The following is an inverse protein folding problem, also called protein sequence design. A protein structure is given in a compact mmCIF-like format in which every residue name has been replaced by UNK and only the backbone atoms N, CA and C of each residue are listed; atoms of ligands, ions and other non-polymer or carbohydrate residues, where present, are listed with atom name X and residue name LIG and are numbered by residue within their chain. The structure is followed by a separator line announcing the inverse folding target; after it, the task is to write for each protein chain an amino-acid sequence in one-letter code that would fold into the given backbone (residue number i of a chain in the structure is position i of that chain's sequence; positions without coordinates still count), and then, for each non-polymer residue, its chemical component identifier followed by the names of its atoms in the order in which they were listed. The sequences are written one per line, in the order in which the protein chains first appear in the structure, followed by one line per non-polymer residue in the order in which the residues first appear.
data_IF_447280795447
#
_entry.id   IF_447280795447
#
_cell.length_a   1.000
_cell.length_b   1.000
_cell.length_c   1.000
_cell.angle_alpha   90.00
_cell.angle_beta   90.00
_cell.angle_gamma   90.00
#
_symmetry.space_group_name_H-M   'P 1'
#
loop_
_entity.id
_entity.type
_entity.pdbx_description
1 polymer ?
#
# COMPACT_ATOMS: atom_id res chain seq x y z
N UNK A 1 8.65 18.94 -4.06
CA UNK A 1 7.40 18.07 -4.41
C UNK A 1 6.24 18.50 -5.10
N UNK A 2 6.50 19.71 -5.98
CA UNK A 2 5.44 20.19 -7.13
C UNK A 2 6.22 19.70 -8.41
N UNK A 3 7.30 19.44 -8.69
CA UNK A 3 7.84 18.89 -9.98
C UNK A 3 7.14 17.47 -10.34
N UNK A 4 6.57 16.58 -10.11
CA UNK A 4 5.60 15.81 -10.62
C UNK A 4 4.56 16.09 -11.31
N UNK A 5 3.62 16.73 -10.97
CA UNK A 5 2.25 17.05 -11.20
C UNK A 5 2.70 17.81 -12.27
N UNK A 6 3.39 18.86 -12.76
CA UNK A 6 3.73 18.98 -13.73
C UNK A 6 4.30 18.40 -14.89
N UNK A 7 5.20 17.42 -14.69
CA UNK A 7 5.59 16.44 -15.50
C UNK A 7 4.48 16.19 -16.05
N UNK A 8 3.71 14.99 -15.10
CA UNK A 8 2.21 14.15 -15.71
C UNK A 8 1.90 15.06 -16.22
N UNK A 9 1.53 16.71 -16.16
CA UNK A 9 0.22 17.35 -17.33
C UNK A 9 1.24 17.46 -18.27
N UNK A 10 2.39 17.36 -18.53
CA UNK A 10 3.30 17.41 -19.45
C UNK A 10 3.11 16.73 -20.73
N UNK A 11 3.10 15.35 -20.24
CA UNK A 11 3.36 13.83 -20.67
C UNK A 11 1.75 13.69 -21.13
N UNK A 12 1.11 13.64 -20.05
CA UNK A 12 -0.65 13.92 -20.41
C UNK A 12 -0.89 14.71 -21.85
N UNK A 13 -0.53 15.89 -21.99
CA UNK A 13 -0.81 16.78 -23.41
C UNK A 13 0.25 16.18 -24.33
N UNK A 14 1.43 15.51 -24.09
CA UNK A 14 2.46 14.81 -25.39
C UNK A 14 1.71 13.71 -25.77
N UNK A 15 1.06 13.34 -24.76
CA UNK A 15 -0.10 11.87 -25.42
C UNK A 15 -1.19 11.98 -25.97
N UNK A 16 -1.74 12.96 -25.66
CA UNK A 16 -3.18 13.53 -26.40
C UNK A 16 -4.18 13.35 -25.26
N UNK A 17 -4.03 13.16 -23.85
CA UNK A 17 -5.27 13.12 -23.49
C UNK A 17 -4.67 14.52 -22.17
N UNK A 18 -4.83 15.67 -22.74
CA UNK A 18 -4.62 17.01 -22.30
C UNK A 18 -6.06 17.64 -21.62
N UNK A 19 -7.24 17.35 -22.05
CA UNK A 19 -8.28 16.90 -20.83
C UNK A 19 -8.85 16.18 -19.97
N UNK A 20 -8.02 15.49 -19.57
CA UNK A 20 -7.65 14.56 -18.53
C UNK A 20 -7.08 15.75 -17.27
N UNK A 21 -8.26 15.99 -16.43
CA UNK A 21 -7.59 16.52 -14.87
C UNK A 21 -6.77 15.90 -13.92
N UNK A 22 -5.67 16.80 -13.68
CA UNK A 22 -4.47 15.99 -12.91
C UNK A 22 -5.01 16.69 -11.56
N UNK A 23 -5.30 16.05 -10.64
CA UNK A 23 -5.70 16.35 -9.24
C UNK A 23 -4.60 16.03 -8.09
N UNK A 24 -4.17 17.25 -7.87
CA UNK A 24 -2.91 17.01 -6.84
C UNK A 24 -3.78 17.33 -5.07
N UNK A 25 -3.60 16.35 -4.42
CA UNK A 25 -3.76 16.12 -2.86
C UNK A 25 -2.42 16.42 -1.99
N UNK A 26 -1.99 17.91 -2.06
CA UNK A 26 -1.07 18.53 -0.99
C UNK A 26 -1.69 19.27 -0.20
N UNK A 27 -1.58 19.01 1.30
CA UNK A 27 -1.42 19.49 2.87
C UNK A 27 -1.56 21.10 2.98
N UNK A 28 -1.19 21.56 2.13
CA UNK A 28 -0.53 22.76 1.61
C UNK A 28 -1.94 23.71 0.92
N UNK A 29 -2.48 23.23 0.00
CA UNK A 29 -3.85 23.97 -0.66
C UNK A 29 -4.13 22.57 -1.93
N UNK A 30 -5.37 22.82 -1.79
CA UNK A 30 -5.85 21.57 -2.70
C UNK A 30 -6.59 22.58 -4.26
N UNK A 31 -5.57 22.42 -5.26
CA UNK A 31 -5.54 22.80 -6.34
C UNK A 31 -7.19 23.21 -6.36
N UNK A 32 -8.39 23.98 -6.76
CA UNK A 32 -9.62 24.80 -7.37
C UNK A 32 -9.50 23.68 -8.58
N UNK A 33 -9.78 22.79 -8.44
CA UNK A 33 -10.40 22.22 -9.92
C UNK A 33 -12.28 21.98 -10.25
N UNK A 34 -12.34 22.70 -11.08
CA UNK A 34 -13.82 22.56 -11.37
C UNK A 34 -14.71 21.03 -11.45
N UNK A 35 -15.42 20.53 -10.45
CA UNK A 35 -15.87 19.41 -10.45
C UNK A 35 -15.46 18.53 -9.11
N UNK A 36 -14.78 18.62 -7.82
CA UNK A 36 -14.08 18.42 -7.27
C UNK A 36 -14.48 19.08 -6.09
N UNK A 37 -15.32 18.65 -5.00
CA UNK A 37 -15.42 19.85 -3.58
C UNK A 37 -15.24 18.74 -2.67
N UNK A 38 -13.97 19.04 -1.96
CA UNK A 38 -13.60 18.35 -0.79
C UNK A 38 -14.51 19.28 0.46
N UNK A 39 -15.52 18.07 0.77
CA UNK A 39 -16.06 18.10 2.30
C UNK A 39 -15.54 17.54 3.07
N UNK A 40 -15.82 17.83 4.90
CA UNK A 40 -15.39 17.51 5.85
C UNK A 40 -16.01 16.07 5.55
N UNK A 41 -16.72 15.46 5.35
CA UNK A 41 -17.11 14.36 5.07
C UNK A 41 -16.13 13.39 4.60
N UNK A 42 -15.82 13.66 3.20
CA UNK A 42 -14.81 13.48 2.23
C UNK A 42 -13.42 13.40 2.59
N UNK A 43 -13.20 14.25 3.43
CA UNK A 43 -12.13 14.30 3.90
C UNK A 43 -11.94 13.63 5.04
N UNK A 44 -12.29 13.49 6.46
CA UNK A 44 -12.89 11.94 7.38
C UNK A 44 -12.57 11.30 6.89
N UNK A 45 -13.19 10.50 5.62
CA UNK A 45 -13.38 9.08 4.99
C UNK A 45 -11.63 9.03 4.22
N UNK A 46 -10.73 10.18 3.28
CA UNK A 46 -9.75 9.94 3.13
C UNK A 46 -8.66 9.62 4.51
N UNK A 47 -9.04 10.40 5.82
CA UNK A 47 -8.15 10.17 6.97
C UNK A 47 -8.20 8.85 7.13
N UNK A 48 -9.59 8.43 7.78
CA UNK A 48 -9.53 6.71 7.63
C UNK A 48 -9.18 5.78 6.77
N UNK A 49 -8.90 5.81 5.34
CA UNK A 49 -8.93 5.66 4.09
C UNK A 49 -7.04 5.24 4.50
N UNK A 50 -6.78 5.92 4.60
CA UNK A 50 -5.17 6.06 5.37
C UNK A 50 -4.92 5.18 6.47
N UNK A 51 -5.85 5.61 7.79
CA UNK A 51 -4.98 4.78 8.83
C UNK A 51 -5.68 2.96 8.11
N UNK A 52 -6.48 2.52 7.34
CA UNK A 52 -6.99 1.25 7.51
C UNK A 52 -5.67 0.71 6.45
N UNK A 53 -5.62 1.41 5.54
CA UNK A 53 -4.11 0.76 4.64
C UNK A 53 -2.67 0.91 5.91
N UNK A 54 -2.55 1.74 6.35
CA UNK A 54 -1.45 2.02 7.15
C UNK A 54 -1.45 0.35 8.13
N UNK A 55 -2.70 0.09 8.46
CA UNK A 55 -3.11 -1.24 9.36
C UNK A 55 -2.96 -2.26 8.61
N UNK A 56 -3.20 -2.48 7.24
CA UNK A 56 -3.63 -3.59 6.95
C UNK A 56 -1.86 -3.76 6.42
N UNK A 57 -1.04 -2.73 5.63
CA UNK A 57 0.26 -3.08 5.41
C UNK A 57 1.18 -3.38 6.48
N UNK A 58 0.76 -3.11 8.00
CA UNK A 58 1.29 -3.67 8.78
C UNK A 58 1.52 -4.75 9.00
N UNK A 59 0.10 -5.34 9.09
CA UNK A 59 -0.22 -6.33 9.79
C UNK A 59 -0.08 -7.53 8.67
N UNK A 60 -0.38 -7.48 7.40
CA UNK A 60 0.44 -8.22 6.10
C UNK A 60 2.11 -8.39 5.94
N UNK A 61 2.59 -7.06 6.60
CA UNK A 61 4.41 -7.35 6.72
C UNK A 61 4.46 -7.57 8.30
N UNK A 62 3.93 -7.87 8.97
CA UNK A 62 4.18 -8.99 10.05
C UNK A 62 3.81 -10.06 9.70
N UNK A 63 2.54 -10.94 9.65
CA UNK A 63 1.90 -11.95 9.08
C UNK A 63 2.70 -12.80 8.04
N UNK A 64 2.94 -12.15 6.97
CA UNK A 64 3.62 -12.95 5.51
C UNK A 64 4.60 -13.67 6.13
N UNK A 65 5.77 -13.07 6.62
CA UNK A 65 7.41 -13.98 7.04
C UNK A 65 6.81 -15.31 7.00
N UNK A 66 5.50 -15.70 7.81
CA UNK A 66 5.60 -16.71 8.97
C UNK A 66 4.15 -17.34 8.30
N UNK A 67 3.31 -16.92 7.68
CA UNK A 67 2.41 -17.64 7.65
C UNK A 67 2.67 -18.84 6.32
N UNK A 68 1.40 -20.05 7.04
CA UNK A 68 1.94 -20.90 6.78
C UNK A 68 1.34 -21.54 5.04
N UNK A 69 0.44 -20.71 5.45
CA UNK A 69 -0.39 -20.49 3.58
C UNK A 69 -0.16 -19.40 3.08
N UNK A 70 0.83 -20.05 2.40
CA UNK A 70 1.82 -18.49 1.19
C UNK A 70 0.26 -17.45 0.83
N UNK A 71 0.16 -16.23 0.96
CA UNK A 71 -0.78 -15.27 0.67
C UNK A 71 -2.20 -14.66 0.98
N UNK A 72 -1.90 -16.23 2.51
CA UNK A 72 -2.96 -16.00 3.07
C UNK A 72 -3.76 -14.34 3.92
N UNK A 73 -2.20 -13.94 4.23
CA UNK A 73 -2.36 -12.51 4.77
C UNK A 73 -3.02 -11.55 3.53
N UNK A 74 -1.63 -11.38 2.56
CA UNK A 74 -2.37 -10.98 1.50
C UNK A 74 -3.75 -10.65 1.15
N UNK A 75 -4.49 -11.53 0.63
CA UNK A 75 -5.73 -12.26 0.35
C UNK A 75 -6.63 -11.17 1.06
N UNK A 76 -6.56 -11.91 2.66
CA UNK A 76 -6.85 -11.03 3.78
C UNK A 76 -6.74 -9.45 3.84
N UNK A 77 -6.11 -8.84 3.45
CA UNK A 77 -5.89 -7.40 3.17
C UNK A 77 -6.46 -6.94 2.01
N UNK A 78 -6.50 -7.74 0.58
CA UNK A 78 -7.50 -7.27 -0.43
C UNK A 78 -8.75 -7.53 -0.55
N UNK A 79 -9.44 -8.32 0.81
CA UNK A 79 -10.92 -8.56 1.12
C UNK A 79 -10.92 -7.51 2.01
N UNK A 80 -10.50 -7.15 2.82
CA UNK A 80 -10.53 -6.07 3.47
C UNK A 80 -10.47 -4.68 3.33
N UNK A 81 -9.64 -4.48 1.90
CA UNK A 81 -9.35 -3.44 0.97
C UNK A 81 -10.71 -3.02 0.18
N UNK A 82 -11.28 -3.88 0.03
CA UNK A 82 -12.42 -4.27 -1.26
C UNK A 82 -13.58 -3.58 -0.44
N UNK A 83 -13.99 -4.49 1.15
CA UNK A 83 -15.31 -4.06 1.68
C UNK A 83 -14.71 -2.77 2.19
N UNK A 84 -13.70 -2.26 2.93
CA UNK A 84 -13.29 -0.88 3.03
C UNK A 84 -13.93 0.50 1.98
N UNK A 85 -13.21 -0.41 0.79
CA UNK A 85 -13.53 1.16 -0.54
C UNK A 85 -14.66 1.26 -0.35
N UNK A 86 -15.88 0.17 -0.38
CA UNK A 86 -17.29 0.12 -1.02
C UNK A 86 -18.23 0.99 0.26
N UNK A 87 -17.54 0.36 1.47
CA UNK A 87 -18.06 1.71 2.94
C UNK A 87 -17.74 3.19 2.52
N UNK A 88 -16.52 3.55 2.19
CA UNK A 88 -15.92 4.80 2.09
C UNK A 88 -16.60 5.40 0.65
N UNK A 89 -16.76 4.94 -0.33
CA UNK A 89 -17.55 5.19 -1.69
C UNK A 89 -18.69 5.77 -1.60
N UNK A 90 -19.53 4.90 -0.41
CA UNK A 90 -20.53 5.03 0.06
C UNK A 90 -20.71 6.68 0.16
N UNK A 91 -19.58 7.38 0.35
CA UNK A 91 -19.90 9.04 0.91
C UNK A 91 -20.71 9.41 1.72
N UNK A 92 -20.83 8.26 2.83
CA UNK A 92 -21.67 8.47 4.10
C UNK A 92 -20.88 8.98 5.57
N UNK A 93 -21.04 9.82 5.83
CA UNK A 93 -20.47 10.01 7.10
C UNK A 93 -19.55 9.02 8.16
N UNK A 94 -18.62 8.69 8.40
CA UNK A 94 -18.10 6.98 8.95
C UNK A 94 -17.66 7.81 10.59
N UNK A 95 -18.31 6.60 11.49
CA UNK A 95 -18.65 6.99 12.56
C UNK A 95 -17.37 6.12 13.40
N UNK A 96 -16.56 6.92 14.04
CA UNK A 96 -15.62 6.40 14.56
C UNK A 96 -15.97 5.20 15.42
N UNK A 97 -17.08 4.87 16.12
CA UNK A 97 -17.27 3.58 16.93
C UNK A 97 -16.65 2.30 15.56
N UNK A 98 -17.56 2.44 14.37
CA UNK A 98 -17.55 1.71 12.92
C UNK A 98 -16.34 1.13 12.78
N UNK A 99 -15.25 2.26 13.25
CA UNK A 99 -13.90 2.40 12.51
C UNK A 99 -13.60 1.44 13.58
N UNK A 100 -13.22 1.85 14.65
CA UNK A 100 -13.19 0.95 16.36
C UNK A 100 -13.13 -0.51 16.09
N UNK A 101 -14.45 -0.77 15.57
CA UNK A 101 -15.04 -1.97 15.41
C UNK A 101 -14.75 -2.79 14.18
N UNK A 102 -14.17 -2.00 12.91
CA UNK A 102 -13.22 -2.85 11.67
C UNK A 102 -11.59 -2.87 12.36
N UNK A 103 -11.28 -2.00 12.58
CA UNK A 103 -9.93 -2.27 13.38
C UNK A 103 -9.76 -3.79 13.86
N UNK A 104 -10.55 -3.31 15.11
CA UNK A 104 -10.63 -4.87 16.08
C UNK A 104 -11.19 -6.28 15.62
N UNK A 105 -12.27 -5.98 14.36
CA UNK A 105 -12.45 -7.50 13.52
C UNK A 105 -10.97 -7.90 12.24
N UNK A 106 -10.04 -6.26 11.77
CA UNK A 106 -9.13 -6.73 10.77
C UNK A 106 -8.03 -7.29 12.09
N UNK A 107 -7.71 -7.16 13.28
CA UNK A 107 -6.69 -7.44 14.45
C UNK A 107 -7.48 -8.90 14.54
N UNK A 108 -8.56 -9.08 14.52
CA UNK A 108 -8.71 -10.18 15.08
C UNK A 108 -8.57 -11.57 14.09
N UNK A 109 -8.80 -11.11 12.40
CA UNK A 109 -8.64 -12.01 11.96
C UNK A 109 -7.61 -11.91 11.60
N UNK A 110 -6.66 -11.31 11.71
CA UNK A 110 -5.16 -11.45 11.33
C UNK A 110 -4.74 -12.44 12.11
N UNK A 111 -5.06 -12.31 13.48
CA UNK A 111 -4.59 -13.46 14.28
C UNK A 111 -4.64 -14.65 14.24
N UNK A 112 -5.63 -14.79 13.71
CA UNK A 112 -6.47 -16.05 13.34
C UNK A 112 -5.45 -17.09 12.02
N UNK A 113 -4.66 -16.17 11.56
CA UNK A 113 -3.71 -16.86 10.25
C UNK A 113 -2.73 -17.85 10.74
N UNK A 114 -3.16 -19.31 10.60
CA UNK A 114 -1.82 -19.92 10.65
C UNK A 114 -0.18 -19.03 10.73
N UNK A 115 0.71 -19.30 11.54
CA UNK A 115 1.80 -18.73 11.43
C UNK A 115 3.26 -19.95 12.22
N UNK A 116 3.85 -20.33 11.76
CA UNK A 116 4.83 -21.57 11.97
C UNK A 116 6.51 -20.54 12.11
N UNK A 117 6.60 -20.33 13.24
CA UNK A 117 7.71 -19.88 13.99
C UNK A 117 9.28 -19.73 13.39
N UNK A 118 9.72 -18.76 12.70
CA UNK A 118 10.55 -18.93 11.74
C UNK A 118 11.46 -17.67 12.73
N UNK A 119 13.27 -17.98 12.00
CA UNK A 119 14.04 -16.81 12.70
C UNK A 119 14.11 -16.08 10.95
N UNK A 120 12.97 -14.93 10.86
CA UNK A 120 12.84 -14.36 9.79
C UNK A 120 14.34 -12.78 9.92
N UNK A 121 14.92 -12.56 9.26
CA UNK A 121 16.02 -11.62 8.64
C UNK A 121 14.96 -9.83 8.51
N UNK A 122 15.13 -8.98 9.44
CA UNK A 122 14.40 -8.04 9.49
C UNK A 122 15.22 -6.70 8.24
N UNK A 123 15.01 -6.61 7.11
CA UNK A 123 15.45 -5.89 6.05
C UNK A 123 14.62 -3.96 6.25
N UNK A 124 15.33 -3.53 6.32
CA UNK A 124 15.05 -2.26 6.24
C UNK A 124 15.39 -1.56 4.56
N UNK A 125 14.14 -1.37 4.10
CA UNK A 125 14.25 -0.29 2.86
C UNK A 125 13.83 1.03 2.84
N UNK A 126 15.11 1.71 2.21
CA UNK A 126 15.46 3.30 2.54
C UNK A 126 15.65 3.79 1.12
N UNK A 127 15.36 5.00 0.93
CA UNK A 127 15.26 5.64 0.03
C UNK A 127 14.15 6.70 -0.96
N UNK A 128 14.26 6.93 -1.91
CA UNK A 128 13.06 7.84 -2.05
C UNK A 128 12.01 7.23 -1.74
N UNK A 129 10.39 8.20 -1.65
CA UNK A 129 9.17 7.19 -1.57
C UNK A 129 8.96 6.74 -2.62
N UNK A 130 9.24 6.86 -3.65
CA UNK A 130 8.49 6.66 -5.33
C UNK A 130 9.39 5.43 -5.40
N UNK A 131 10.51 5.01 -5.33
CA UNK A 131 11.38 3.81 -5.18
C UNK A 131 11.27 3.19 -4.35
N UNK A 132 10.77 3.34 -2.95
CA UNK A 132 11.10 2.39 -1.84
C UNK A 132 9.39 1.75 -1.53
N UNK A 133 8.29 2.46 -2.53
CA UNK A 133 7.06 1.57 -2.34
C UNK A 133 6.30 1.95 -3.74
N UNK A 134 6.81 2.08 -5.02
CA UNK A 134 6.10 1.84 -6.35
C UNK A 134 6.76 0.61 -6.59
N UNK A 135 6.15 -0.17 -6.67
CA UNK A 135 6.64 -2.07 -7.46
C UNK A 135 7.37 -1.63 -9.35
N UNK A 136 7.00 -1.05 -9.68
CA UNK A 136 7.55 -0.18 -10.90
C UNK A 136 9.00 0.51 -10.97
N UNK A 137 9.00 1.09 -9.98
CA UNK A 137 10.25 1.71 -9.79
C UNK A 137 11.32 1.07 -8.57
N UNK A 138 11.10 -0.10 -8.12
CA UNK A 138 11.83 -0.85 -7.46
C UNK A 138 11.51 -2.23 -7.71
N UNK A 139 11.11 -2.41 -9.17
CA UNK A 139 11.36 -3.94 -9.61
C UNK A 139 10.56 -5.24 -8.54
N UNK A 140 9.45 -4.33 -7.86
CA UNK A 140 8.80 -5.59 -6.81
C UNK A 140 10.11 -6.23 -5.68
N UNK A 141 10.71 -5.04 -5.35
CA UNK A 141 11.96 -5.52 -3.73
C UNK A 141 11.18 -6.13 -3.19
N UNK A 142 10.07 -5.56 -2.56
CA UNK A 142 9.50 -6.38 -1.87
C UNK A 142 8.85 -7.68 -1.68
N UNK A 143 8.17 -8.07 -2.66
CA UNK A 143 8.07 -9.33 -2.69
C UNK A 143 9.12 -10.47 -3.29
N UNK A 144 10.23 -9.68 -3.70
CA UNK A 144 11.91 -10.40 -3.79
C UNK A 144 12.50 -10.87 -2.55
N UNK A 145 12.09 -9.97 -1.70
CA UNK A 145 12.96 -10.36 -0.25
C UNK A 145 12.08 -11.28 0.45
N UNK A 146 10.63 -10.89 0.28
CA UNK A 146 9.97 -12.00 0.67
C UNK A 146 10.15 -13.45 0.42
N UNK A 147 9.76 -13.42 -0.79
CA UNK A 147 10.25 -15.09 -1.79
C UNK A 147 11.58 -15.59 -1.10
N UNK A 148 12.40 -14.97 -1.10
CA UNK A 148 13.44 -15.31 -1.10
C UNK A 148 14.11 -15.35 0.25
N UNK A 149 13.85 -14.77 1.30
CA UNK A 149 13.75 -15.39 2.49
C UNK A 149 12.90 -16.02 3.09
N UNK A 150 11.97 -16.55 2.43
CA UNK A 150 10.62 -17.54 3.34
C UNK A 150 11.39 -18.85 2.02
N UNK A 151 12.21 -19.03 1.18
CA UNK A 151 12.50 -20.56 0.76
C UNK A 151 12.12 -20.58 -0.44
N UNK A 152 11.11 -19.57 -1.32
CA UNK A 152 10.50 -19.76 -2.69
C UNK A 152 11.62 -19.10 -3.72
N UNK A 153 12.51 -19.76 -3.63
CA UNK A 153 13.27 -18.89 -5.01
C UNK A 153 12.34 -19.17 -6.34
N UNK A 154 12.27 -18.61 -6.71
CA UNK A 154 11.88 -18.38 -8.37
C UNK A 154 12.54 -19.07 -9.05
N UNK A 155 12.17 -19.99 -10.15
CA UNK A 155 12.88 -21.23 -10.75
C UNK A 155 14.00 -20.06 -11.67
N UNK A 156 14.40 -19.20 -11.47
CA UNK A 156 15.33 -18.58 -12.41
C UNK A 156 16.53 -18.54 -11.42
N UNK A 157 17.46 -19.07 -11.66
CA UNK A 157 18.94 -19.23 -11.08
C UNK A 157 19.53 -17.85 -12.04
N UNK A 158 19.52 -16.94 -10.92
CA UNK A 158 20.64 -15.64 -11.52
C UNK A 158 21.77 -16.38 -10.48
N UNK A 159 22.56 -17.45 -10.96
CA UNK A 159 23.91 -17.56 -10.82
C UNK A 159 25.19 -15.90 -11.03
N UNK A 160 24.73 -15.22 -10.06
CA UNK A 160 25.72 -13.94 -10.07
C UNK A 160 25.53 -14.07 -7.85
N UNK A 161 26.39 -14.60 -7.34
CA UNK A 161 26.83 -14.36 -5.92
C UNK A 161 26.91 -12.89 -5.80
N UNK A 162 26.17 -12.76 -4.26
CA UNK A 162 25.97 -11.12 -3.82
C UNK A 162 27.68 -11.45 -2.84
N UNK A 163 28.25 -11.55 -3.36
CA UNK A 163 29.66 -11.52 -2.70
C UNK A 163 29.67 -9.94 -2.23
N UNK A 164 29.30 -9.40 -1.50
CA UNK A 164 29.70 -8.35 -1.44
C UNK A 164 28.64 -6.76 -0.17
N UNK A 165 27.56 -7.98 0.17
CA UNK A 165 26.47 -6.88 0.86
C UNK A 165 27.25 -7.17 2.66
N UNK A 166 27.91 -6.28 2.90
CA UNK A 166 28.44 -6.14 4.10
C UNK A 166 27.47 -5.08 4.80
N UNK A 167 26.90 -5.63 5.65
CA UNK A 167 26.16 -5.36 6.62
C UNK A 167 26.56 -3.84 7.57
#
# INVERSE_FOLDING_TARGET
ASNYISLLRKALKKAGYGNIPVISFSLMGIEKHPGFRLNLTKLRGMMYAVLYGDLLMTLVNQVRPYEVEKGAAQNLADKWTHKLGLELGKGKLVRYAQVKENYRKIIDEFAHIPVEKRDAVKVGVVGEIFVKYSPLGNNNLEQFLVDWFSGSTPSGRVDGGIDGLQV
#
